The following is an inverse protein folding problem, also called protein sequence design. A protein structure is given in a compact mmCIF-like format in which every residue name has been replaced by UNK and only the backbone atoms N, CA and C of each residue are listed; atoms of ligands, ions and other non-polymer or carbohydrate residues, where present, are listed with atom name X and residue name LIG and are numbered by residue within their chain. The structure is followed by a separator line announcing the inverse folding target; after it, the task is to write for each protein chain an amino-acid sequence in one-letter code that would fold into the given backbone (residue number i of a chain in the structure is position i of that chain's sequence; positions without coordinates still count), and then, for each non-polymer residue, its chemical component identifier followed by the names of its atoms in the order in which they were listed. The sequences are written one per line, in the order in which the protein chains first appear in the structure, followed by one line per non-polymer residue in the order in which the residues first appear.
data_IF_449600993188
#
_entry.id   IF_449600993188
#
_cell.length_a   1.000
_cell.length_b   1.000
_cell.length_c   1.000
_cell.angle_alpha   90.00
_cell.angle_beta   90.00
_cell.angle_gamma   90.00
#
_symmetry.space_group_name_H-M   'P 1'
#
loop_
_entity.id
_entity.type
_entity.pdbx_description
1 polymer ?
#
# COMPACT_ATOMS: atom_id res chain seq x y z
N UNK A 1 -15.10 15.59 -24.29
CA UNK A 1 -14.23 15.55 -22.67
C UNK A 1 -12.94 15.78 -23.38
N UNK A 2 -12.52 17.08 -22.46
CA UNK A 2 -10.66 17.18 -22.52
C UNK A 2 -9.89 16.37 -22.10
N UNK A 3 -9.62 15.32 -22.43
CA UNK A 3 -8.05 14.67 -21.61
C UNK A 3 -7.10 15.56 -21.20
N UNK A 4 -7.93 16.47 -20.22
CA UNK A 4 -6.78 16.87 -19.80
C UNK A 4 -5.67 16.42 -18.82
N UNK A 5 -4.36 15.84 -18.92
CA UNK A 5 -3.67 14.95 -18.82
C UNK A 5 -3.26 15.03 -17.16
N UNK A 6 -3.22 15.99 -16.42
CA UNK A 6 -3.12 16.65 -15.15
C UNK A 6 -4.58 16.20 -13.89
N UNK A 7 -6.10 16.69 -15.33
CA UNK A 7 -7.19 15.77 -14.54
C UNK A 7 -6.77 14.08 -14.35
N UNK A 8 -6.21 13.38 -15.18
CA UNK A 8 -6.26 12.25 -15.24
C UNK A 8 -5.24 11.80 -14.57
N UNK A 9 -4.27 12.48 -14.54
CA UNK A 9 -3.38 11.79 -12.95
C UNK A 9 -3.63 12.06 -12.07
N UNK A 10 -4.91 13.41 -11.49
CA UNK A 10 -5.05 13.37 -10.03
C UNK A 10 -5.95 12.13 -9.94
N UNK A 11 -6.74 12.01 -10.55
CA UNK A 11 -7.64 10.91 -10.90
C UNK A 11 -6.72 9.39 -10.34
N UNK A 12 -5.92 9.24 -11.32
CA UNK A 12 -5.10 8.10 -10.90
C UNK A 12 -4.37 8.59 -9.50
N UNK A 13 -3.82 9.48 -8.93
CA UNK A 13 -3.33 9.69 -7.67
C UNK A 13 -4.42 9.67 -6.57
N UNK A 14 -5.84 9.84 -6.78
CA UNK A 14 -6.95 9.53 -5.39
C UNK A 14 -6.72 7.79 -5.49
N UNK A 15 -6.92 7.11 -6.69
CA UNK A 15 -7.06 6.05 -6.84
C UNK A 15 -5.77 5.16 -5.99
N UNK A 16 -4.43 5.57 -6.32
CA UNK A 16 -3.40 5.02 -5.63
C UNK A 16 -3.60 5.59 -3.73
N UNK A 17 -4.06 6.48 -3.54
CA UNK A 17 -4.64 6.60 -2.21
C UNK A 17 -5.04 5.54 -1.62
N UNK A 18 -6.65 5.87 -2.17
CA UNK A 18 -7.35 4.64 -1.48
C UNK A 18 -6.90 3.17 -1.58
N UNK A 19 -5.78 3.04 -2.81
CA UNK A 19 -5.82 1.88 -2.72
C UNK A 19 -4.48 1.49 -1.56
N UNK A 20 -3.95 1.93 -1.29
CA UNK A 20 -2.69 2.13 -0.07
C UNK A 20 -3.38 2.09 0.74
N UNK A 21 -4.84 2.75 1.58
CA UNK A 21 -4.96 2.74 1.98
C UNK A 21 -5.84 1.00 3.02
N UNK A 22 -6.50 0.47 1.32
CA UNK A 22 -6.96 -0.41 1.65
C UNK A 22 -5.91 -1.62 1.77
N UNK A 23 -5.12 -1.75 1.00
CA UNK A 23 -3.58 -2.30 1.29
C UNK A 23 -3.50 -2.15 2.80
N UNK A 24 -2.93 -1.44 3.44
CA UNK A 24 -2.51 -1.11 4.97
C UNK A 24 -3.63 -1.82 5.77
N UNK A 25 -4.64 -1.70 5.47
CA UNK A 25 -6.13 -2.60 6.21
C UNK A 25 -5.86 -3.95 5.67
N UNK A 26 -5.61 -4.72 5.04
CA UNK A 26 -5.25 -5.98 4.96
C UNK A 26 -4.30 -6.71 5.31
N UNK A 27 -2.89 -5.91 5.32
CA UNK A 27 -1.88 -6.20 5.81
C UNK A 27 -1.89 -6.36 7.55
N UNK A 28 -2.90 -5.45 7.74
CA UNK A 28 -2.78 -5.38 9.14
C UNK A 28 -3.57 -6.58 9.68
N UNK A 29 -4.74 -7.12 8.92
CA UNK A 29 -5.60 -8.36 8.96
C UNK A 29 -4.52 -9.01 9.08
N UNK A 30 -3.73 -9.14 8.24
CA UNK A 30 -3.11 -10.84 7.51
C UNK A 30 -1.73 -10.88 8.90
N UNK A 31 -1.23 -9.58 9.73
CA UNK A 31 -0.39 -9.80 10.71
C UNK A 31 -0.94 -10.14 11.85
N UNK A 32 -2.35 -9.59 12.06
CA UNK A 32 -3.16 -9.90 13.06
C UNK A 32 -3.52 -11.73 13.15
N UNK A 33 -3.85 -12.13 11.89
CA UNK A 33 -4.20 -13.54 11.42
C UNK A 33 -3.19 -14.49 11.65
N UNK A 34 -1.60 -14.18 12.21
CA UNK A 34 -0.43 -14.62 12.14
C UNK A 34 0.35 -14.96 10.85
N UNK A 35 0.36 -14.45 9.89
CA UNK A 35 0.74 -14.55 8.89
C UNK A 35 2.12 -13.60 8.94
N UNK A 36 3.21 -14.34 8.10
CA UNK A 36 4.56 -14.09 8.35
C UNK A 36 4.63 -12.96 7.35
N UNK A 37 5.55 -11.93 7.57
CA UNK A 37 5.77 -11.03 6.55
C UNK A 37 6.56 -11.32 5.22
N UNK A 38 6.62 -12.51 4.73
CA UNK A 38 7.04 -12.95 3.63
C UNK A 38 6.13 -13.61 2.90
N UNK A 39 4.85 -14.32 3.48
CA UNK A 39 3.80 -14.83 3.18
C UNK A 39 3.03 -13.49 2.70
N UNK A 40 3.28 -11.80 3.20
CA UNK A 40 2.45 -11.09 3.22
C UNK A 40 3.09 -10.60 1.77
N UNK A 41 4.97 -10.48 1.66
CA UNK A 41 5.16 -10.20 0.60
C UNK A 41 5.15 -10.58 -0.39
N UNK A 42 5.22 -12.35 -0.88
CA UNK A 42 4.46 -13.06 -1.74
C UNK A 42 3.17 -12.32 -2.29
N UNK A 43 2.40 -12.79 -1.30
CA UNK A 43 0.81 -12.26 -1.74
C UNK A 43 0.26 -10.64 -2.63
N UNK A 44 1.47 -9.94 -1.97
CA UNK A 44 1.55 -8.30 -2.67
C UNK A 44 2.37 -8.18 -4.08
N UNK A 45 3.40 -9.44 -4.43
CA UNK A 45 4.02 -9.49 -5.32
C UNK A 45 5.38 -8.46 -5.04
N UNK A 46 6.08 -8.26 -3.53
CA UNK A 46 6.88 -7.24 -3.67
C UNK A 46 7.85 -8.01 -2.53
N UNK A 47 9.19 -7.61 -2.41
CA UNK A 47 10.16 -7.94 -1.68
C UNK A 47 9.27 -8.08 0.03
N UNK A 48 9.95 -8.83 0.51
CA UNK A 48 9.96 -9.24 2.09
C UNK A 48 10.48 -7.46 2.81
N UNK A 49 11.79 -6.96 2.31
CA UNK A 49 12.16 -5.70 2.94
C UNK A 49 11.03 -4.80 2.20
N UNK A 50 10.81 -4.78 1.00
CA UNK A 50 9.78 -3.02 0.90
C UNK A 50 8.35 -3.55 1.59
N UNK A 51 7.82 -5.11 1.66
CA UNK A 51 6.63 -4.90 2.57
C UNK A 51 7.09 -4.33 4.40
N UNK A 52 8.29 -4.54 4.71
CA UNK A 52 8.87 -4.74 6.16
C UNK A 52 9.22 -2.90 6.26
N UNK A 53 9.47 -2.19 4.88
CA UNK A 53 9.97 -1.04 4.99
C UNK A 53 8.60 0.20 5.09
N UNK A 54 7.19 -0.29 4.07
CA UNK A 54 6.07 0.26 4.09
C UNK A 54 5.44 0.01 5.18
N UNK A 55 5.47 -1.22 5.73
CA UNK A 55 4.04 -1.34 7.12
C UNK A 55 5.07 -1.71 8.33
N UNK A 56 6.18 -2.35 8.41
CA UNK A 56 6.67 -3.01 9.56
C UNK A 56 7.34 -1.98 10.53
N UNK A 57 6.86 -0.66 10.87
CA UNK A 57 7.24 0.13 11.90
C UNK A 57 8.36 1.15 11.34
N UNK A 58 7.73 2.32 10.40
CA UNK A 58 8.25 3.67 10.44
C UNK A 58 8.03 4.68 11.27
N UNK A 59 8.08 5.38 12.04
CA UNK A 59 7.50 6.79 12.76
C UNK A 59 7.87 7.68 11.36
N UNK A 60 7.27 7.60 10.29
CA UNK A 60 7.51 8.22 9.56
C UNK A 60 6.19 8.80 8.49
N UNK A 61 5.10 7.85 9.06
CA UNK A 61 3.85 8.10 8.69
C UNK A 61 3.08 9.50 9.28
N UNK A 62 3.74 10.65 9.25
CA UNK A 62 3.54 12.07 9.43
C UNK A 62 3.17 12.89 8.17
N UNK A 63 2.70 12.79 7.48
CA UNK A 63 2.54 13.79 6.39
C UNK A 63 1.24 13.63 6.03
#
# INVERSE_FOLDING_TARGET
MSDDPVTALRAIRLIHVELSRLEAVAVRRARTAGLPWAGIADALGVTRQAVHRKHGGSRFSRD
#
